data_IF_554155777377
#
_entry.id   IF_554155777377
#
_cell.length_a   1.000
_cell.length_b   1.000
_cell.length_c   1.000
_cell.angle_alpha   90.00
_cell.angle_beta   90.00
_cell.angle_gamma   90.00
#
_symmetry.space_group_name_H-M   'P 1'
#
loop_
_entity.id
_entity.type
_entity.pdbx_description
1 polymer ?
#
# COMPACT_ATOMS: atom_id res chain seq x y z
N UNK A 1 -6.20 -31.62 9.60
CA UNK A 1 -7.31 -30.91 8.96
C UNK A 1 -6.33 -29.68 8.17
N UNK A 2 -7.27 -29.70 6.61
CA UNK A 2 -6.19 -29.06 5.92
C UNK A 2 -6.90 -27.56 5.93
N UNK A 3 -6.92 -26.34 6.48
CA UNK A 3 -7.75 -25.40 6.39
C UNK A 3 -7.18 -24.73 4.68
N UNK A 4 -6.87 -25.36 3.99
CA UNK A 4 -6.58 -24.34 2.91
C UNK A 4 -7.61 -23.83 1.69
N UNK A 5 -8.78 -24.15 1.88
CA UNK A 5 -9.88 -23.93 0.93
C UNK A 5 -10.73 -22.43 1.30
N UNK A 6 -10.19 -21.60 2.16
CA UNK A 6 -11.20 -20.42 2.75
C UNK A 6 -10.23 -18.98 2.62
N UNK A 7 -9.10 -19.31 2.01
CA UNK A 7 -8.29 -17.70 1.80
C UNK A 7 -8.13 -16.96 0.26
N UNK A 8 -9.32 -17.39 -0.37
CA UNK A 8 -9.59 -16.35 -1.46
C UNK A 8 -9.83 -15.14 -1.04
N UNK A 9 -9.51 -13.87 -0.83
CA UNK A 9 -10.42 -12.51 -0.92
C UNK A 9 -11.42 -12.49 -1.85
N UNK A 10 -12.53 -11.74 -1.72
CA UNK A 10 -13.53 -11.12 -2.74
C UNK A 10 -12.83 -10.71 -3.93
N UNK A 11 -13.43 -10.14 -4.76
CA UNK A 11 -12.64 -8.91 -5.67
C UNK A 11 -12.96 -7.82 -4.99
N UNK A 12 -14.29 -7.41 -4.64
CA UNK A 12 -14.46 -6.07 -3.79
C UNK A 12 -13.27 -5.93 -2.55
N UNK A 13 -13.03 -7.04 -1.88
CA UNK A 13 -12.27 -6.83 -0.55
C UNK A 13 -10.50 -6.72 -1.54
N UNK A 14 -10.42 -7.58 -2.28
CA UNK A 14 -8.86 -6.75 -3.65
C UNK A 14 -8.80 -5.36 -3.72
N UNK A 15 -10.32 -4.89 -4.40
CA UNK A 15 -10.11 -3.45 -5.12
C UNK A 15 -10.25 -2.16 -3.89
N UNK A 16 -11.19 -2.62 -2.58
CA UNK A 16 -10.99 -2.01 -1.48
C UNK A 16 -9.69 -1.86 -1.33
N UNK A 17 -8.68 -2.68 -1.12
CA UNK A 17 -7.19 -2.86 -0.48
C UNK A 17 -6.42 -2.22 -1.45
N UNK A 18 -6.97 -2.43 -2.58
CA UNK A 18 -5.59 -1.78 -3.68
C UNK A 18 -6.09 -0.01 -3.40
N UNK A 19 -7.60 0.43 -3.17
CA UNK A 19 -7.66 1.60 -3.47
C UNK A 19 -7.60 2.33 -1.95
N UNK A 20 -7.13 1.68 -0.56
CA UNK A 20 -6.41 1.90 0.59
C UNK A 20 -4.89 2.22 -0.03
N UNK A 21 -4.34 1.10 -0.43
CA UNK A 21 -2.79 1.27 -0.87
C UNK A 21 -2.78 2.58 -1.84
N UNK A 22 -3.39 2.92 -2.82
CA UNK A 22 -2.99 4.04 -3.78
C UNK A 22 -3.61 4.91 -2.53
N UNK A 23 -4.46 5.63 -1.67
CA UNK A 23 -4.47 7.01 -0.83
C UNK A 23 -3.81 6.34 0.10
N UNK A 24 -2.79 5.80 0.51
CA UNK A 24 -1.56 5.76 1.53
C UNK A 24 -0.32 6.13 0.10
N UNK A 25 -0.09 5.97 -0.86
CA UNK A 25 0.85 6.54 -1.48
C UNK A 25 0.30 7.96 -1.67
N UNK A 26 -0.56 8.39 -2.24
CA UNK A 26 -1.07 9.71 -2.75
C UNK A 26 -0.78 10.81 -1.56
N UNK A 27 -0.91 9.98 -0.63
CA UNK A 27 -0.76 10.94 0.74
C UNK A 27 0.85 11.15 1.36
N UNK A 28 1.40 9.99 0.73
CA UNK A 28 2.85 9.94 1.41
C UNK A 28 3.76 10.57 0.16
N UNK A 29 3.21 11.21 -0.46
CA UNK A 29 3.46 11.88 -2.19
C UNK A 29 4.44 10.93 -3.29
N UNK A 30 3.70 9.94 -3.38
CA UNK A 30 4.21 8.90 -4.04
C UNK A 30 3.08 8.57 -5.52
N UNK A 31 3.53 9.02 -6.33
CA UNK A 31 2.84 9.14 -8.03
C UNK A 31 2.71 6.90 -8.30
N UNK A 32 1.60 6.67 -8.75
CA UNK A 32 1.38 5.43 -8.79
C UNK A 32 2.22 4.85 -10.44
N UNK A 33 2.42 6.10 -11.13
CA UNK A 33 3.58 5.46 -12.35
C UNK A 33 4.91 5.48 -11.92
N UNK A 34 5.33 6.39 -10.70
CA UNK A 34 6.47 5.90 -10.07
C UNK A 34 6.79 4.75 -9.46
N UNK A 35 5.72 3.75 -8.89
CA UNK A 35 6.22 2.78 -8.45
C UNK A 35 6.03 1.28 -9.43
N UNK A 36 5.30 1.95 -10.34
CA UNK A 36 5.51 1.15 -11.78
C UNK A 36 6.92 1.08 -12.47
N UNK A 37 7.34 1.95 -12.40
CA UNK A 37 8.80 2.65 -13.46
C UNK A 37 9.88 1.40 -12.86
N UNK A 38 9.91 1.34 -11.42
CA UNK A 38 10.91 0.63 -10.26
C UNK A 38 11.15 -0.90 -11.00
N UNK A 39 11.51 -1.91 -11.05
CA UNK A 39 11.82 -3.21 -11.15
C UNK A 39 10.81 -3.69 -12.15
N UNK A 40 10.45 -3.27 -13.36
CA UNK A 40 9.88 -3.28 -14.24
C UNK A 40 8.53 -3.50 -13.93
N UNK A 41 7.90 -2.69 -12.35
CA UNK A 41 6.80 -3.26 -12.13
C UNK A 41 6.34 -3.95 -10.59
N UNK A 42 7.84 -4.95 -10.75
CA UNK A 42 7.33 -6.18 -9.63
C UNK A 42 7.40 -5.57 -8.50
N UNK A 43 8.45 -4.39 -7.78
CA UNK A 43 8.12 -4.25 -6.38
C UNK A 43 6.84 -3.25 -6.27
N UNK A 44 6.06 -3.32 -7.30
CA UNK A 44 4.66 -2.73 -7.37
C UNK A 44 3.67 -3.48 -6.55
N UNK A 45 3.75 -4.93 -7.89
CA UNK A 45 3.10 -6.08 -7.60
C UNK A 45 3.39 -6.48 -6.26
N UNK A 46 4.66 -6.86 -5.27
CA UNK A 46 5.05 -7.38 -4.35
C UNK A 46 4.52 -6.20 -2.92
N UNK A 47 4.74 -4.79 -3.53
CA UNK A 47 4.43 -3.99 -2.14
C UNK A 47 2.65 -4.33 -2.32
N UNK A 48 2.05 -4.41 -3.35
CA UNK A 48 0.33 -4.58 -3.18
C UNK A 48 0.03 -6.37 -2.56
N UNK A 49 0.98 -7.33 -2.60
CA UNK A 49 0.55 -8.15 -1.68
C UNK A 49 1.00 -8.31 -0.49
N UNK A 50 2.24 -7.59 -0.30
CA UNK A 50 2.44 -6.88 1.20
C UNK A 50 1.03 -6.46 1.65
N UNK A 51 0.44 -5.15 1.15
CA UNK A 51 -0.51 -4.48 1.74
C UNK A 51 -2.02 -5.18 1.93
N UNK A 52 -2.01 -6.61 1.06
CA UNK A 52 -3.42 -7.31 1.09
C UNK A 52 -3.24 -8.36 2.16
N UNK A 53 -2.03 -8.13 2.52
CA UNK A 53 -1.79 -9.57 3.93
C UNK A 53 -1.36 -8.78 4.94
N UNK A 54 -1.62 -7.28 5.19
CA UNK A 54 -0.93 -6.73 6.54
C UNK A 54 -2.42 -6.60 7.13
N UNK A 55 -2.60 -6.39 8.28
CA UNK A 55 -3.65 -6.65 9.16
C UNK A 55 -4.16 -5.49 9.63
N UNK A 56 -3.44 -4.65 9.49
CA UNK A 56 -3.15 -3.35 10.35
C UNK A 56 -4.15 -2.29 9.07
N UNK A 57 -5.18 -2.53 8.91
CA UNK A 57 -6.35 -2.08 7.75
C UNK A 57 -6.25 -0.69 8.43
N UNK A 58 -7.12 -1.03 9.97
CA UNK A 58 -7.74 -0.02 10.65
C UNK A 58 -6.86 1.12 10.73
N UNK A 59 -5.44 0.75 11.13
CA UNK A 59 -4.49 2.11 11.46
C UNK A 59 -4.22 2.54 10.31
N UNK A 60 -4.01 2.12 8.63
CA UNK A 60 -3.88 2.92 7.59
C UNK A 60 -5.45 3.81 7.55
N UNK A 61 -6.47 3.59 7.38
CA UNK A 61 -7.70 4.01 7.68
C UNK A 61 -7.61 5.46 8.57
N UNK A 62 -7.23 4.90 9.91
CA UNK A 62 -7.05 6.14 11.10
C UNK A 62 -6.50 6.78 10.79
N UNK A 63 -4.71 7.33 10.53
CA UNK A 63 -4.04 8.01 9.32
C UNK A 63 -4.29 8.66 8.42
N UNK A 64 -5.14 7.92 7.18
CA UNK A 64 -5.74 8.74 6.33
C UNK A 64 -6.52 9.61 6.85
N UNK A 65 -7.40 9.57 7.79
CA UNK A 65 -8.59 10.28 8.34
C UNK A 65 -7.65 11.61 8.42
N UNK A 66 -6.59 11.38 9.72
CA UNK A 66 -6.02 12.46 9.98
C UNK A 66 -5.48 13.61 9.40
N UNK A 67 -6.03 13.81 8.23
CA UNK A 67 -6.04 15.19 7.48
C UNK A 67 -4.63 15.82 6.58
N UNK A 68 -5.05 16.68 5.70
CA UNK A 68 -4.14 16.67 4.79
C UNK A 68 -2.91 17.79 4.38
N UNK A 69 -2.19 16.90 3.37
CA UNK A 69 -0.52 17.27 3.47
C UNK A 69 0.35 16.05 2.66
N UNK A 70 0.99 16.14 2.75
CA UNK A 70 2.21 15.16 2.41
C UNK A 70 2.92 14.64 3.91
N UNK A 71 2.71 13.08 3.79
CA UNK A 71 2.92 13.13 5.50
C UNK A 71 4.36 11.43 5.59
N UNK A 72 4.68 11.54 6.61
CA UNK A 72 5.28 10.39 5.96
C UNK A 72 4.81 9.39 6.14
N UNK A 73 5.24 8.28 5.94
CA UNK A 73 4.26 6.98 5.60
C UNK A 73 4.78 6.16 7.06
N UNK A 74 3.64 5.47 7.37
CA UNK A 74 4.03 5.28 9.14
C UNK A 74 4.82 4.41 9.01
N UNK A 75 5.46 4.29 10.23
CA UNK A 75 6.11 2.94 10.81
C UNK A 75 5.26 1.43 10.54
N UNK A 76 4.66 1.68 11.05
CA UNK A 76 3.49 0.35 10.80
C UNK A 76 3.10 -0.40 9.42
N UNK A 77 3.38 0.50 8.34
CA UNK A 77 3.13 0.30 6.88
C UNK A 77 4.06 -1.01 6.69
N UNK A 78 3.94 -1.87 6.46
CA UNK A 78 5.04 -2.96 6.00
C UNK A 78 5.49 -2.12 3.82
N UNK A 79 4.95 -0.87 3.59
CA UNK A 79 5.45 -0.62 2.27
C UNK A 79 6.20 0.84 3.23
N UNK A 80 5.73 1.28 4.08
CA UNK A 80 6.86 2.31 4.52
C UNK A 80 8.19 2.76 3.84
N UNK A 81 9.23 2.32 3.63
CA UNK A 81 10.37 1.86 3.16
C UNK A 81 10.53 2.05 1.75
N UNK A 82 9.32 1.13 1.00
CA UNK A 82 9.42 1.38 -0.17
C UNK A 82 8.73 2.76 -1.04
N UNK A 83 7.72 3.04 -0.32
CA UNK A 83 7.37 4.53 -0.27
C UNK A 83 8.17 6.01 -0.43
N UNK A 84 8.98 5.95 0.88
CA UNK A 84 10.30 6.58 1.26
C UNK A 84 10.85 6.77 -0.08
N UNK A 85 11.55 5.46 -0.65
CA UNK A 85 12.78 5.27 -1.90
C UNK A 85 12.00 6.25 -3.13
N UNK A 86 10.57 5.88 -3.77
CA UNK A 86 9.66 6.30 -4.70
C UNK A 86 9.75 8.01 -4.12
N UNK A 87 9.31 8.43 -3.33
CA UNK A 87 9.47 9.82 -2.94
C UNK A 87 10.66 10.53 -3.54
N UNK A 88 12.08 9.60 -2.92
CA UNK A 88 13.32 10.55 -3.15
C UNK A 88 13.63 10.77 -4.48
N UNK A 89 13.25 9.42 -5.63
CA UNK A 89 13.26 9.64 -7.12
C UNK A 89 12.29 10.68 -7.97
N UNK A 90 11.18 11.00 -7.18
CA UNK A 90 10.61 11.56 -8.16
C UNK A 90 10.82 13.41 -7.40
N UNK A 91 11.72 13.98 -6.90
CA UNK A 91 12.98 15.47 -6.49
C UNK A 91 14.20 15.18 -7.25
#
# INVERSE_FOLDING_TARGET
MSTSRLWRPTREQVLRRQDLMDRMMATSGVGACAALRVDGGMAYIEARAKCRLCLHEAACQHWLAAGEGLHEPPDFCPNARFFCALRREDN
#
